data_IF_454544878721
#
_entry.id   IF_454544878721
#
_cell.length_a   1.000
_cell.length_b   1.000
_cell.length_c   1.000
_cell.angle_alpha   90.00
_cell.angle_beta   90.00
_cell.angle_gamma   90.00
#
_symmetry.space_group_name_H-M   'P 1'
#
loop_
_entity.id
_entity.type
_entity.pdbx_description
1 polymer ?
#
# COMPACT_ATOMS: atom_id res chain seq x y z
N UNK A 1 9.66 15.74 -0.01
CA UNK A 1 9.24 16.06 -1.43
C UNK A 1 7.99 15.30 -1.55
N UNK A 2 8.27 14.17 -0.91
CA UNK A 2 6.30 13.03 -1.50
C UNK A 2 5.11 13.84 -1.11
N UNK A 3 5.11 14.79 -0.10
CA UNK A 3 3.99 15.83 0.60
C UNK A 3 3.75 16.98 -0.74
N UNK A 4 4.41 17.16 -1.05
CA UNK A 4 3.88 17.88 -2.28
C UNK A 4 3.48 17.84 -3.40
N UNK A 5 4.36 16.70 -4.08
CA UNK A 5 3.45 15.77 -5.23
C UNK A 5 2.24 15.29 -5.15
N UNK A 6 1.84 14.45 -3.93
CA UNK A 6 0.73 13.83 -3.36
C UNK A 6 -0.46 15.62 -3.49
N UNK A 7 0.00 16.61 -2.53
CA UNK A 7 -0.79 17.59 -2.44
C UNK A 7 -1.03 18.49 -4.14
N UNK A 8 -0.11 18.14 -4.67
CA UNK A 8 -0.76 18.83 -6.66
C UNK A 8 -1.46 17.93 -7.34
N UNK A 9 -1.21 16.80 -6.80
CA UNK A 9 -2.37 15.61 -7.40
C UNK A 9 -3.56 15.79 -7.09
N UNK A 10 -3.62 16.64 -5.80
CA UNK A 10 -5.51 16.65 -5.36
C UNK A 10 -6.26 17.77 -5.70
N UNK A 11 -7.18 17.87 -5.69
CA UNK A 11 -7.94 19.05 -6.52
C UNK A 11 -8.37 19.93 -5.13
N UNK A 12 -7.53 20.62 -4.23
CA UNK A 12 -7.22 21.22 -3.53
C UNK A 12 -7.29 23.00 -3.94
N UNK A 13 -7.22 23.06 -5.51
CA UNK A 13 -7.28 24.30 -5.66
C UNK A 13 -5.68 25.40 -4.95
N UNK A 14 -5.04 24.76 -4.54
CA UNK A 14 -3.73 25.65 -4.10
C UNK A 14 -3.10 25.88 -5.07
N UNK A 15 -2.68 27.48 -5.15
CA UNK A 15 -2.13 27.92 -5.80
C UNK A 15 -0.40 27.62 -5.15
N UNK A 16 0.84 27.67 -6.33
CA UNK A 16 2.35 27.14 -6.35
C UNK A 16 2.80 28.07 -5.14
N UNK A 17 2.52 28.84 -4.48
CA UNK A 17 2.50 29.73 -3.06
C UNK A 17 2.01 29.26 -1.99
N UNK A 18 1.02 28.84 -1.87
CA UNK A 18 0.62 27.93 -0.96
C UNK A 18 1.55 26.90 -0.66
N UNK A 19 1.55 25.85 -2.03
CA UNK A 19 2.70 24.91 -1.73
C UNK A 19 3.60 25.12 -1.12
N UNK A 20 4.02 25.91 -1.88
CA UNK A 20 5.76 26.17 -1.48
C UNK A 20 5.49 26.65 0.05
N UNK A 21 5.26 27.44 1.24
CA UNK A 21 4.69 27.28 2.40
C UNK A 21 5.27 26.06 2.95
N UNK A 22 4.73 24.47 2.71
CA UNK A 22 5.30 23.51 3.36
C UNK A 22 6.33 23.31 3.51
N UNK A 23 7.29 23.87 2.00
CA UNK A 23 8.61 23.74 1.60
C UNK A 23 9.25 24.00 3.04
N UNK A 24 8.69 25.72 2.87
CA UNK A 24 9.59 26.54 3.74
C UNK A 24 9.82 26.13 5.26
N UNK A 25 8.50 26.19 5.88
CA UNK A 25 8.20 25.39 6.75
C UNK A 25 8.69 24.33 7.27
N UNK A 26 9.23 23.20 6.31
CA UNK A 26 9.93 22.08 6.55
C UNK A 26 8.49 20.72 6.99
N UNK A 27 7.82 21.03 6.79
CA UNK A 27 6.47 20.16 7.40
C UNK A 27 6.80 19.09 6.21
N UNK A 28 6.80 18.00 7.90
CA UNK A 28 6.57 16.32 7.10
C UNK A 28 5.16 16.03 7.20
N UNK A 29 5.26 14.55 6.49
CA UNK A 29 3.76 14.35 5.88
C UNK A 29 3.20 13.74 6.98
N UNK A 30 3.82 13.36 8.03
CA UNK A 30 2.98 13.14 9.84
C UNK A 30 2.64 14.53 10.36
N UNK A 31 3.47 15.53 10.19
CA UNK A 31 2.80 16.48 10.82
C UNK A 31 1.87 17.59 9.94
N UNK A 32 1.53 16.76 8.55
CA UNK A 32 0.60 17.54 7.84
C UNK A 32 -0.62 16.76 8.70
N UNK A 33 -0.89 15.90 9.39
CA UNK A 33 -2.07 15.45 9.50
C UNK A 33 -2.60 15.96 10.53
N UNK A 34 -1.32 16.86 11.11
CA UNK A 34 -1.87 17.42 12.36
C UNK A 34 -2.20 18.72 12.70
N UNK A 35 -2.13 19.57 11.06
CA UNK A 35 -2.16 20.67 10.91
C UNK A 35 -3.63 21.21 11.31
N UNK A 36 -3.53 22.32 12.51
CA UNK A 36 -4.76 22.62 12.07
C UNK A 36 -4.68 24.41 11.80
N UNK A 37 -6.24 24.72 11.66
CA UNK A 37 -6.48 26.23 11.00
C UNK A 37 -5.54 27.14 11.65
N UNK A 38 -5.35 27.50 12.85
CA UNK A 38 -4.44 28.23 13.43
C UNK A 38 -2.95 28.09 12.93
N UNK A 39 -2.70 26.97 13.04
CA UNK A 39 -0.93 26.40 12.50
C UNK A 39 -0.86 27.25 10.85
N UNK A 40 -1.74 26.79 10.11
CA UNK A 40 -2.20 27.30 9.01
C UNK A 40 -1.78 28.97 8.64
N UNK A 41 -2.75 29.13 9.35
CA UNK A 41 -2.57 31.01 9.46
C UNK A 41 -1.24 31.97 9.98
N UNK A 42 -0.74 30.75 10.95
CA UNK A 42 0.86 31.10 11.35
C UNK A 42 2.00 31.01 9.97
N UNK A 43 1.35 29.98 9.19
CA UNK A 43 2.27 29.96 8.18
C UNK A 43 1.43 30.51 6.99
N UNK A 44 1.06 31.67 7.42
CA UNK A 44 0.47 32.88 6.28
C UNK A 44 -0.40 32.04 5.45
N UNK A 45 -0.64 30.66 5.35
CA UNK A 45 -1.99 30.88 4.51
C UNK A 45 -2.94 31.12 4.41
N UNK A 46 -3.27 31.53 3.37
CA UNK A 46 -4.98 32.36 3.54
C UNK A 46 -5.91 31.61 3.94
N UNK A 47 -7.20 32.31 4.21
CA UNK A 47 -8.17 31.41 4.98
C UNK A 47 -8.79 30.38 3.95
N UNK A 48 -9.52 30.37 3.00
CA UNK A 48 -10.13 29.99 1.32
C UNK A 48 -9.15 28.56 1.75
N UNK A 49 -8.12 28.61 1.23
CA UNK A 49 -6.93 27.73 0.92
C UNK A 49 -6.60 26.94 2.64
N UNK A 50 -6.67 27.25 3.61
CA UNK A 50 -6.60 26.85 4.70
C UNK A 50 -7.69 25.91 5.18
N UNK A 51 -8.77 26.38 4.73
CA UNK A 51 -9.98 25.65 5.06
C UNK A 51 -10.28 24.43 4.53
N UNK A 52 -10.00 24.54 3.10
CA UNK A 52 -9.97 23.45 2.26
C UNK A 52 -9.08 22.53 2.59
N UNK A 53 -8.02 22.98 3.21
CA UNK A 53 -6.76 21.79 3.72
C UNK A 53 -7.08 20.85 5.14
N UNK A 54 -8.17 22.19 5.88
CA UNK A 54 -8.36 21.27 7.03
C UNK A 54 -9.32 20.49 7.06
N UNK A 55 -10.47 20.59 6.31
CA UNK A 55 -11.33 19.77 5.74
C UNK A 55 -10.61 18.52 4.73
N UNK A 56 -9.98 18.34 3.75
CA UNK A 56 -9.06 17.64 3.63
C UNK A 56 -8.65 16.60 4.47
N UNK A 57 -7.88 17.34 5.65
CA UNK A 57 -7.13 16.43 6.72
C UNK A 57 -8.25 15.51 7.74
N UNK A 58 -9.15 16.16 7.90
CA UNK A 58 -10.66 15.58 8.42
C UNK A 58 -11.19 14.68 8.23
N UNK A 59 -11.25 14.65 6.36
CA UNK A 59 -11.81 13.28 5.54
C UNK A 59 -10.77 12.48 5.50
N UNK A 60 -9.25 12.95 5.18
CA UNK A 60 -8.59 11.83 5.52
C UNK A 60 -8.53 11.08 6.44
N UNK A 61 -8.30 11.83 8.11
CA UNK A 61 -8.18 11.08 9.51
C UNK A 61 -9.43 10.22 9.41
N UNK A 62 -10.65 10.46 9.16
CA UNK A 62 -12.13 10.13 9.08
C UNK A 62 -11.99 8.79 8.47
N UNK A 63 -11.40 8.58 6.69
CA UNK A 63 -10.89 7.62 6.17
C UNK A 63 -10.14 6.85 6.75
N UNK A 64 -8.88 6.98 7.34
CA UNK A 64 -8.07 6.19 8.29
C UNK A 64 -9.02 5.33 9.59
N UNK A 65 -9.29 6.37 10.07
CA UNK A 65 -9.96 5.95 10.99
C UNK A 65 -10.64 4.95 10.39
N UNK A 66 -11.59 4.70 9.72
CA UNK A 66 -12.75 3.87 9.06
C UNK A 66 -11.55 2.56 8.46
N UNK A 67 -10.56 2.47 7.94
CA UNK A 67 -9.65 1.49 7.49
C UNK A 67 -9.19 0.87 9.08
N UNK A 68 -8.16 1.67 10.14
CA UNK A 68 -8.42 0.83 11.24
C UNK A 68 -9.23 0.06 11.93
N UNK A 69 -10.57 0.39 11.62
CA UNK A 69 -11.92 0.13 12.36
C UNK A 69 -12.23 -0.87 11.58
N UNK A 70 -11.60 -1.29 10.69
CA UNK A 70 -11.44 -2.68 9.98
C UNK A 70 -10.69 -4.13 10.68
N UNK A 71 -10.77 -3.74 12.11
CA UNK A 71 -10.34 -4.71 13.27
C UNK A 71 -10.85 -5.84 13.43
N UNK A 72 -12.55 -5.92 12.43
CA UNK A 72 -13.15 -7.28 12.64
C UNK A 72 -13.76 -7.57 11.08
N UNK A 73 -14.00 -8.53 11.25
CA UNK A 73 -14.89 -8.98 10.18
C UNK A 73 -16.21 -8.86 9.61
N UNK A 74 -16.82 -8.21 10.46
CA UNK A 74 -17.88 -7.82 10.69
C UNK A 74 -17.68 -6.35 9.98
N UNK A 75 -16.79 -5.24 10.46
CA UNK A 75 -16.49 -4.08 9.93
C UNK A 75 -16.37 -4.30 8.43
N UNK A 76 -14.96 -5.12 8.18
CA UNK A 76 -15.36 -5.43 6.62
C UNK A 76 -16.53 -5.94 5.95
N UNK A 77 -17.53 -6.77 6.54
CA UNK A 77 -18.43 -7.50 5.56
C UNK A 77 -19.00 -6.00 5.65
N UNK A 78 -19.56 -5.11 6.22
CA UNK A 78 -19.88 -3.62 6.18
C UNK A 78 -19.81 -2.83 5.16
N UNK A 79 -18.38 -3.07 5.29
CA UNK A 79 -18.02 -1.73 3.73
C UNK A 79 -17.89 -2.36 2.81
N UNK A 80 -18.06 -3.66 2.61
CA UNK A 80 -18.31 -4.35 1.28
C UNK A 80 -19.50 -4.30 0.62
N UNK A 81 -20.64 -4.55 1.34
CA UNK A 81 -21.93 -4.38 1.49
C UNK A 81 -22.05 -2.86 0.92
N UNK A 82 -21.80 -1.88 1.76
CA UNK A 82 -22.18 -0.53 1.19
C UNK A 82 -21.42 -0.39 -0.34
N UNK A 83 -19.82 -0.98 -0.51
CA UNK A 83 -19.32 -1.05 -1.56
C UNK A 83 -20.39 -2.07 -2.92
N UNK A 84 -21.61 -2.42 -2.56
CA UNK A 84 -22.25 -3.48 -3.18
C UNK A 84 -21.42 -4.49 -3.86
N UNK A 85 -20.22 -4.84 -2.74
CA UNK A 85 -19.83 -6.24 -2.67
C UNK A 85 -21.03 -7.47 -1.64
N UNK A 86 -21.28 -8.38 -2.59
CA UNK A 86 -22.15 -9.07 -1.58
C UNK A 86 -21.34 -10.58 -1.82
N UNK A 87 -21.18 -11.17 -0.61
CA UNK A 87 -20.24 -12.71 -0.53
C UNK A 87 -21.02 -13.86 -1.20
N UNK A 88 -22.28 -13.32 -1.80
CA UNK A 88 -22.98 -14.37 -2.78
C UNK A 88 -22.12 -13.87 -4.44
N UNK A 89 -22.25 -12.95 -4.58
CA UNK A 89 -22.00 -12.38 -6.15
C UNK A 89 -20.81 -11.60 -5.91
N UNK A 90 -18.89 -12.01 -6.17
CA UNK A 90 -18.28 -11.26 -6.97
C UNK A 90 -17.88 -10.94 -8.13
N UNK A 91 -19.09 -11.49 -9.00
CA UNK A 91 -19.56 -10.87 -9.90
C UNK A 91 -19.60 -9.42 -10.61
N UNK A 92 -19.64 -8.52 -9.65
CA UNK A 92 -20.08 -7.10 -9.18
C UNK A 92 -18.28 -7.01 -8.80
N UNK A 93 -17.91 -7.39 -8.46
CA UNK A 93 -16.13 -5.98 -8.82
C UNK A 93 -16.17 -6.54 -9.68
N UNK A 94 -15.52 -5.50 -10.38
CA UNK A 94 -15.15 -5.49 -11.93
C UNK A 94 -13.47 -6.69 -11.87
N UNK A 95 -14.05 -7.38 -12.29
CA UNK A 95 -12.81 -7.96 -12.70
C UNK A 95 -11.23 -7.39 -13.80
N UNK A 96 -10.53 -7.66 -13.12
CA UNK A 96 -9.43 -6.62 -13.54
C UNK A 96 -9.45 -7.91 -15.29
N UNK A 97 -9.29 -7.13 -15.88
CA UNK A 97 -8.77 -7.69 -17.50
C UNK A 97 -7.44 -7.54 -17.63
N UNK A 98 -7.16 -8.75 -17.41
CA UNK A 98 -5.68 -8.77 -17.23
C UNK A 98 -5.56 -8.48 -18.99
N UNK A 99 -4.27 -7.75 -18.68
CA UNK A 99 -3.07 -7.72 -20.17
C UNK A 99 -2.50 -8.88 -20.31
N UNK A 100 -2.52 -9.48 -20.80
CA UNK A 100 -1.08 -10.75 -20.95
C UNK A 100 -0.40 -10.49 -21.78
N UNK A 101 0.89 -10.42 -21.35
CA UNK A 101 2.08 -9.95 -22.63
C UNK A 101 2.91 -11.01 -22.74
N UNK A 102 3.00 -11.55 -24.54
CA UNK A 102 3.09 -12.67 -24.98
C UNK A 102 4.78 -12.95 -24.25
N UNK A 103 5.10 -14.42 -23.68
CA UNK A 103 6.51 -14.21 -23.25
C UNK A 103 6.94 -15.56 -24.48
N UNK A 104 8.03 -15.06 -25.35
CA UNK A 104 8.56 -16.21 -25.96
C UNK A 104 9.12 -17.72 -25.14
N UNK A 105 9.00 -18.44 -26.20
CA UNK A 105 9.17 -19.91 -25.51
C UNK A 105 10.66 -20.23 -25.09
N UNK A 106 11.06 -19.05 -26.16
CA UNK A 106 12.92 -19.35 -25.76
C UNK A 106 13.19 -18.71 -24.71
N UNK A 107 12.75 -17.79 -24.01
CA UNK A 107 12.83 -17.09 -23.16
C UNK A 107 14.08 -17.49 -22.20
N UNK A 108 15.21 -17.60 -22.06
CA UNK A 108 16.26 -18.08 -21.13
C UNK A 108 15.84 -17.86 -19.39
N UNK A 109 15.62 -16.25 -19.29
CA UNK A 109 15.51 -15.60 -18.14
C UNK A 109 13.75 -16.50 -17.40
N UNK A 110 12.98 -16.68 -17.84
CA UNK A 110 11.94 -17.07 -18.14
C UNK A 110 12.16 -18.61 -17.47
N UNK A 111 12.52 -19.59 -18.22
CA UNK A 111 12.74 -21.32 -17.90
C UNK A 111 13.95 -20.71 -16.65
N UNK A 112 14.69 -19.92 -16.70
CA UNK A 112 15.63 -20.19 -15.61
C UNK A 112 14.91 -19.75 -13.91
N UNK A 113 13.97 -19.05 -14.15
CA UNK A 113 12.97 -18.61 -13.36
C UNK A 113 11.89 -19.80 -12.93
N UNK A 114 11.44 -20.21 -14.01
CA UNK A 114 10.67 -21.93 -13.57
C UNK A 114 11.52 -23.02 -12.63
N UNK A 115 12.89 -22.67 -13.37
CA UNK A 115 13.75 -23.75 -13.06
C UNK A 115 13.67 -23.47 -11.33
N UNK A 116 14.32 -22.70 -11.32
CA UNK A 116 14.46 -22.01 -9.78
C UNK A 116 12.93 -21.91 -8.55
N UNK A 117 12.11 -21.76 -9.10
CA UNK A 117 11.00 -22.00 -8.47
C UNK A 117 10.71 -23.15 -8.28
N UNK A 118 10.41 -24.41 -9.17
CA UNK A 118 10.49 -25.81 -9.21
C UNK A 118 11.50 -26.70 -8.15
N UNK A 119 12.59 -25.89 -8.43
CA UNK A 119 13.76 -26.32 -7.09
C UNK A 119 13.48 -26.06 -6.17
N UNK A 120 13.37 -24.68 -5.89
CA UNK A 120 12.55 -24.45 -4.37
C UNK A 120 11.72 -24.91 -3.79
N UNK A 121 10.43 -25.39 -4.63
CA UNK A 121 9.32 -26.23 -4.21
C UNK A 121 10.08 -27.56 -3.80
N UNK A 122 10.79 -28.40 -4.34
CA UNK A 122 11.21 -29.72 -4.20
C UNK A 122 11.53 -29.61 -3.29
N UNK A 123 12.58 -29.01 -2.60
CA UNK A 123 13.25 -28.57 -1.18
C UNK A 123 12.36 -28.80 -0.42
N UNK A 124 11.60 -27.88 -0.13
CA UNK A 124 9.93 -28.04 0.65
C UNK A 124 9.18 -29.05 1.08
N UNK A 125 8.70 -29.87 -0.26
CA UNK A 125 8.37 -30.74 -0.11
C UNK A 125 8.95 -31.97 0.71
N UNK A 126 10.15 -31.53 0.34
CA UNK A 126 10.98 -32.96 1.34
C UNK A 126 11.29 -32.67 2.94
N UNK A 127 10.93 -31.33 3.52
CA UNK A 127 10.51 -30.91 4.85
C UNK A 127 9.38 -30.83 5.08
N UNK A 128 8.89 -32.03 5.83
CA UNK A 128 7.34 -32.61 6.43
C UNK A 128 6.98 -31.80 7.69
N UNK A 129 7.83 -31.00 8.06
CA UNK A 129 7.75 -30.36 9.06
C UNK A 129 7.86 -28.75 9.40
N UNK A 130 7.83 -28.34 7.62
CA UNK A 130 7.44 -26.35 7.86
C UNK A 130 7.24 -25.62 8.70
N UNK A 131 8.14 -25.14 9.37
CA UNK A 131 6.71 -24.06 10.45
C UNK A 131 6.33 -23.24 9.71
N UNK A 132 5.68 -22.03 9.81
CA UNK A 132 4.77 -21.22 9.57
C UNK A 132 5.89 -19.57 8.73
N UNK A 133 7.01 -20.03 9.31
CA UNK A 133 7.74 -19.05 8.84
C UNK A 133 9.19 -19.57 7.71
N UNK A 134 8.88 -20.95 7.26
CA UNK A 134 9.77 -21.69 6.59
C UNK A 134 8.93 -21.00 5.08
N UNK A 135 7.27 -21.30 5.34
CA UNK A 135 6.38 -20.99 4.44
C UNK A 135 6.24 -19.39 3.62
N UNK A 136 6.48 -18.85 4.98
CA UNK A 136 6.73 -16.80 4.23
C UNK A 136 8.00 -17.18 3.42
N UNK A 137 8.68 -17.75 4.04
CA UNK A 137 10.29 -17.23 3.27
C UNK A 137 9.92 -17.87 2.11
N UNK A 138 9.68 -19.10 1.97
CA UNK A 138 9.41 -19.27 0.15
C UNK A 138 8.39 -18.33 -0.67
N UNK A 139 7.11 -18.12 -0.24
CA UNK A 139 5.83 -17.44 -0.92
C UNK A 139 7.01 -15.98 -1.62
N UNK A 140 7.95 -15.34 -0.20
CA UNK A 140 8.75 -13.68 -0.50
C UNK A 140 9.35 -14.26 -1.78
N UNK A 141 9.83 -15.72 -1.65
CA UNK A 141 11.05 -15.88 -2.86
C UNK A 141 10.48 -16.15 -4.10
N UNK A 142 9.28 -16.78 -4.26
CA UNK A 142 8.57 -16.68 -5.64
C UNK A 142 7.59 -15.10 -6.15
N UNK A 143 7.70 -14.55 -4.94
CA UNK A 143 6.93 -13.23 -5.11
C UNK A 143 7.98 -12.43 -5.79
N UNK A 144 9.57 -12.13 -5.57
CA UNK A 144 10.25 -11.40 -6.09
C UNK A 144 11.12 -11.87 -6.96
N UNK A 145 10.71 -13.27 -7.66
CA UNK A 145 11.51 -13.81 -8.68
C UNK A 145 10.26 -13.52 -9.60
N UNK A 146 9.07 -13.16 -9.58
CA UNK A 146 7.59 -12.96 -10.53
C UNK A 146 7.75 -11.24 -10.94
N UNK A 147 8.02 -10.54 -9.51
CA UNK A 147 8.35 -9.31 -9.67
C UNK A 147 9.98 -9.03 -10.66
N UNK A 148 10.62 -9.37 -10.44
CA UNK A 148 12.17 -9.41 -11.65
C UNK A 148 11.77 -9.88 -12.93
N UNK A 149 11.13 -10.84 -12.99
CA UNK A 149 10.41 -11.16 -14.71
C UNK A 149 9.63 -10.09 -15.26
N UNK A 150 8.60 -9.74 -14.07
CA UNK A 150 7.33 -8.92 -14.52
C UNK A 150 8.11 -7.29 -14.99
N UNK A 151 8.99 -6.69 -14.09
CA UNK A 151 9.95 -5.43 -14.46
C UNK A 151 10.93 -5.78 -16.15
N UNK A 152 11.32 -7.12 -15.87
CA UNK A 152 12.55 -6.96 -17.22
C UNK A 152 11.24 -7.23 -18.46
N UNK A 153 9.95 -7.90 -18.50
CA UNK A 153 9.20 -7.98 -19.65
C UNK A 153 8.66 -6.70 -19.81
N UNK A 154 7.93 -5.65 -18.54
CA UNK A 154 7.56 -4.15 -18.70
C UNK A 154 7.98 -3.07 -19.11
N UNK A 155 9.51 -3.45 -19.01
CA UNK A 155 10.39 -2.39 -18.73
C UNK A 155 9.85 -1.20 -17.35
N UNK A 156 8.89 -1.72 -16.52
CA UNK A 156 8.48 -0.55 -15.54
C UNK A 156 9.12 -0.88 -14.55
N UNK A 157 9.20 0.04 -13.47
CA UNK A 157 9.60 -0.63 -12.23
C UNK A 157 8.26 -1.10 -11.13
N UNK A 158 8.22 -1.98 -10.69
CA UNK A 158 7.36 -2.92 -10.35
C UNK A 158 7.66 -2.53 -8.85
N UNK A 159 7.02 -2.20 -7.78
CA UNK A 159 7.60 -1.62 -6.66
C UNK A 159 6.53 -1.97 -5.71
N UNK A 160 6.65 -2.93 -5.07
CA UNK A 160 6.29 -4.37 -4.22
C UNK A 160 6.11 -3.48 -2.67
N UNK A 161 5.64 -2.86 -1.93
CA UNK A 161 5.27 -2.52 -0.96
C UNK A 161 4.94 -3.56 0.34
N UNK A 162 5.82 -4.01 0.90
CA UNK A 162 5.65 -5.04 2.21
C UNK A 162 5.60 -4.71 3.22
N UNK A 163 4.44 -5.17 3.67
CA UNK A 163 3.80 -4.33 5.09
C UNK A 163 3.50 -5.61 5.90
N UNK A 164 4.65 -5.96 6.82
CA UNK A 164 4.61 -6.40 7.59
C UNK A 164 4.90 -6.32 9.25
N UNK A 165 3.90 -6.28 9.79
CA UNK A 165 3.50 -5.92 11.78
C UNK A 165 4.16 -7.35 12.46
N UNK A 166 5.38 -7.45 12.98
CA UNK A 166 5.93 -8.18 13.99
C UNK A 166 5.44 -7.48 15.08
N UNK A 167 4.35 -7.94 15.50
CA UNK A 167 4.07 -8.34 17.23
C UNK A 167 4.58 -9.11 17.68
N UNK A 168 5.88 -8.58 18.41
CA UNK A 168 6.61 -8.99 19.39
C UNK A 168 6.09 -9.19 20.73
N UNK A 169 5.19 -10.70 21.00
CA UNK A 169 4.99 -11.18 22.36
C UNK A 169 6.13 -10.60 22.99
N UNK A 170 6.58 -9.95 24.13
CA UNK A 170 6.93 -9.68 24.89
C UNK A 170 6.78 -11.13 26.34
N UNK A 171 6.88 -12.12 26.38
CA UNK A 171 6.43 -12.87 27.62
C UNK A 171 7.30 -12.45 28.83
N UNK A 172 5.99 -11.51 29.80
CA UNK A 172 6.77 -11.20 30.58
C UNK A 172 6.03 -12.72 31.59
N UNK A 173 7.66 -13.40 31.64
CA UNK A 173 7.57 -13.99 33.44
C UNK A 173 8.50 -13.22 34.31
N UNK A 174 7.58 -13.13 35.04
CA UNK A 174 8.03 -12.72 36.91
C UNK A 174 7.16 -14.10 37.67
N UNK A 175 7.97 -14.58 38.02
CA UNK A 175 7.95 -15.63 39.67
C UNK A 175 8.30 -14.53 40.29
#
# INVERSE_FOLDING_TARGET
KELINYLKRKDLKLNKDDIKIFCKEKVAGHNFLKLTEEKLECYRIKGGPAIRLVDFIKGFSQKLQNYFSLKTLNNLKKILHKNKVNRKDITNIKQFTPVFEEISDNNKAFEHCIEDIILKLSNIKTIINANKTTHYKFILAILYALITIAKKLTSQDILYIHSFTERRRVLNGSG
#
